data_IF_047351536716
#
_entry.id   IF_047351536716
#
_cell.length_a   1.000
_cell.length_b   1.000
_cell.length_c   1.000
_cell.angle_alpha   90.00
_cell.angle_beta   90.00
_cell.angle_gamma   90.00
#
_symmetry.space_group_name_H-M   'P 1'
#
loop_
_entity.id
_entity.type
_entity.pdbx_description
1 polymer ?
#
# COMPACT_ATOMS: atom_id res chain seq x y z
N UNK A 1 17.57 5.93 -2.73
CA UNK A 1 16.81 7.16 -3.30
C UNK A 1 16.38 7.36 -4.79
N UNK A 2 15.10 7.41 -5.26
CA UNK A 2 14.51 6.76 -6.37
C UNK A 2 14.60 8.23 -7.28
N UNK A 3 14.89 9.29 -7.01
CA UNK A 3 15.51 10.19 -8.08
C UNK A 3 16.50 10.87 -8.07
N UNK A 4 17.49 10.99 -7.52
CA UNK A 4 18.66 11.28 -7.51
C UNK A 4 19.34 12.42 -8.22
N UNK A 5 19.01 12.32 -9.14
CA UNK A 5 19.71 13.47 -10.49
C UNK A 5 18.67 14.92 -10.57
N UNK A 6 17.74 14.16 -9.71
CA UNK A 6 16.50 15.46 -9.70
C UNK A 6 15.75 15.74 -11.11
N UNK A 7 15.91 14.90 -12.20
CA UNK A 7 15.55 14.82 -13.22
C UNK A 7 14.56 14.75 -13.90
N UNK A 8 13.76 14.04 -13.36
CA UNK A 8 12.20 13.87 -13.32
C UNK A 8 11.60 14.74 -12.53
N UNK A 9 10.05 15.35 -12.83
CA UNK A 9 9.22 15.94 -12.61
C UNK A 9 8.76 14.81 -11.06
N UNK A 10 8.24 15.54 -10.00
CA UNK A 10 7.51 14.68 -9.20
C UNK A 10 6.39 15.56 -8.17
N UNK A 11 5.33 14.50 -8.44
CA UNK A 11 4.27 15.24 -7.51
C UNK A 11 3.69 14.37 -6.63
N UNK A 12 4.07 15.32 -5.35
CA UNK A 12 3.78 14.67 -4.02
C UNK A 12 2.09 14.50 -3.65
N UNK A 13 1.51 13.89 -3.44
CA UNK A 13 0.06 13.81 -2.64
C UNK A 13 0.77 13.49 -1.28
N UNK A 14 -0.04 13.86 -0.41
CA UNK A 14 0.38 13.45 0.82
C UNK A 14 -1.56 13.41 1.78
N UNK A 15 -1.99 12.07 2.18
CA UNK A 15 -3.08 12.09 2.91
C UNK A 15 -2.76 12.18 3.86
N UNK A 16 -3.36 13.50 4.80
CA UNK A 16 -3.45 14.08 6.08
C UNK A 16 -5.05 12.94 6.59
N UNK A 17 -4.74 12.07 7.64
CA UNK A 17 -5.81 11.38 8.15
C UNK A 17 -6.19 11.63 9.58
N UNK A 18 -7.68 11.94 10.04
CA UNK A 18 -7.86 12.04 11.22
C UNK A 18 -8.34 11.43 11.39
N UNK A 19 -8.43 9.69 11.98
CA UNK A 19 -9.44 8.79 12.63
C UNK A 19 -10.26 9.12 13.76
N UNK A 20 -9.97 10.07 14.19
CA UNK A 20 -10.65 10.70 14.98
C UNK A 20 -12.27 10.80 14.63
N UNK A 21 -12.31 11.43 13.23
CA UNK A 21 -13.44 12.29 12.66
C UNK A 21 -14.00 11.09 11.44
N UNK A 22 -13.26 10.42 11.02
CA UNK A 22 -13.60 9.43 9.89
C UNK A 22 -13.39 7.85 10.03
N UNK A 23 -14.60 7.31 9.65
CA UNK A 23 -14.35 5.84 10.02
C UNK A 23 -13.26 5.08 8.58
N UNK A 24 -12.68 3.90 8.48
CA UNK A 24 -12.46 3.47 7.77
C UNK A 24 -12.72 3.37 6.66
N UNK A 25 -14.23 2.69 6.32
CA UNK A 25 -15.05 2.77 5.02
C UNK A 25 -15.23 4.06 4.32
N UNK A 26 -14.92 5.65 5.03
CA UNK A 26 -15.12 7.06 4.17
C UNK A 26 -13.74 7.02 4.25
N UNK A 27 -12.65 7.03 4.63
CA UNK A 27 -11.12 7.18 4.08
C UNK A 27 -10.76 6.18 3.08
N UNK A 28 -11.24 4.96 2.81
CA UNK A 28 -10.94 4.03 1.66
C UNK A 28 -11.82 4.37 0.17
N UNK A 29 -13.01 4.81 0.58
CA UNK A 29 -14.03 5.78 -0.53
C UNK A 29 -13.07 7.51 -1.06
N UNK A 30 -12.77 7.89 -0.21
CA UNK A 30 -11.67 9.26 -0.21
C UNK A 30 -10.25 8.90 -1.21
N UNK A 31 -9.68 8.45 -0.91
CA UNK A 31 -9.22 7.57 -1.57
C UNK A 31 -9.04 7.04 -2.32
N UNK A 32 -9.91 5.95 -2.76
CA UNK A 32 -10.29 5.79 -3.95
C UNK A 32 -10.97 6.47 -5.24
N UNK A 33 -11.53 7.80 -4.65
CA UNK A 33 -12.12 8.99 -5.09
C UNK A 33 -10.69 9.63 -6.00
N UNK A 34 -9.67 9.69 -5.16
CA UNK A 34 -8.51 10.68 -5.65
C UNK A 34 -7.48 9.78 -6.20
N UNK A 35 -7.74 8.31 -5.99
CA UNK A 35 -7.13 7.63 -7.44
C UNK A 35 -7.86 7.90 -8.69
N UNK A 36 -9.15 7.75 -8.96
CA UNK A 36 -9.58 8.05 -9.98
C UNK A 36 -9.36 9.36 -10.57
N UNK A 37 -9.41 10.36 -10.04
CA UNK A 37 -8.99 11.76 -10.33
C UNK A 37 -7.38 11.95 -10.80
N UNK A 38 -6.44 11.12 -9.96
CA UNK A 38 -5.70 10.96 -10.60
C UNK A 38 -4.98 10.12 -12.13
N UNK A 39 -6.01 9.03 -12.13
CA UNK A 39 -5.89 8.09 -13.23
C UNK A 39 -6.38 9.13 -14.48
N UNK A 40 -7.31 9.63 -14.11
CA UNK A 40 -7.87 10.68 -15.07
C UNK A 40 -6.98 11.54 -15.81
N UNK A 41 -5.98 12.52 -14.94
CA UNK A 41 -5.21 13.32 -14.69
C UNK A 41 -3.81 12.97 -16.00
N UNK A 42 -3.17 11.76 -15.13
CA UNK A 42 -1.99 10.95 -15.75
C UNK A 42 -3.10 10.68 -17.46
N UNK A 43 -4.11 10.48 -18.11
CA UNK A 43 -4.66 9.95 -19.10
C UNK A 43 -4.46 11.32 -19.69
N UNK A 44 -4.83 12.25 -19.15
CA UNK A 44 -5.09 13.60 -19.96
C UNK A 44 -4.03 14.21 -20.18
N UNK A 45 -2.85 13.91 -19.22
CA UNK A 45 -1.50 14.65 -19.47
C UNK A 45 -0.42 14.00 -20.27
N UNK A 46 -1.17 12.57 -21.22
CA UNK A 46 -0.20 12.07 -22.04
C UNK A 46 1.08 11.41 -21.93
N UNK A 47 1.37 11.50 -20.46
CA UNK A 47 2.74 11.19 -19.84
C UNK A 47 3.11 9.69 -19.80
N UNK A 48 4.44 9.39 -19.68
CA UNK A 48 4.44 7.94 -18.79
C UNK A 48 4.80 8.37 -17.13
N UNK A 49 3.85 7.74 -16.30
CA UNK A 49 3.82 7.94 -14.87
C UNK A 49 4.14 6.44 -14.01
N UNK A 50 5.27 7.03 -12.75
CA UNK A 50 5.69 5.87 -12.31
C UNK A 50 4.88 6.36 -10.61
N UNK A 51 3.47 5.44 -10.38
CA UNK A 51 3.14 5.66 -8.97
C UNK A 51 3.73 5.33 -7.73
N UNK A 52 4.04 5.79 -7.01
CA UNK A 52 4.79 4.74 -5.51
C UNK A 52 3.80 5.74 -4.37
N UNK A 53 3.74 4.66 -3.27
CA UNK A 53 2.76 4.40 -2.26
C UNK A 53 4.19 4.14 -1.88
N UNK A 54 4.24 4.76 -0.56
CA UNK A 54 5.08 4.60 0.84
C UNK A 54 4.26 4.56 2.14
N UNK A 55 4.13 3.36 2.49
CA UNK A 55 3.19 2.80 3.92
C UNK A 55 3.90 1.89 4.12
N UNK A 56 3.21 1.37 5.48
CA UNK A 56 3.14 -0.21 5.65
C UNK A 56 1.97 -0.93 5.72
N UNK A 57 2.04 -1.83 5.98
CA UNK A 57 0.49 -2.58 5.90
C UNK A 57 0.06 -2.48 7.43
N UNK A 58 0.10 -3.72 8.36
CA UNK A 58 0.24 -3.74 9.40
C UNK A 58 0.99 -2.32 10.26
N UNK A 59 0.80 -1.92 11.33
CA UNK A 59 1.52 -0.83 11.97
C UNK A 59 1.72 -1.08 13.62
N UNK A 60 2.54 -0.90 14.08
CA UNK A 60 2.54 -0.76 15.60
C UNK A 60 2.51 0.78 16.11
N UNK A 61 1.33 0.86 16.39
CA UNK A 61 1.18 2.63 16.72
C UNK A 61 1.27 2.48 18.39
N UNK A 62 2.93 3.06 18.88
CA UNK A 62 3.40 3.35 20.01
C UNK A 62 2.03 3.96 20.98
N UNK A 63 1.67 3.58 22.09
CA UNK A 63 0.78 3.71 23.29
C UNK A 63 1.72 4.70 24.15
N UNK A 64 2.84 3.87 24.67
CA UNK A 64 3.98 4.29 25.00
C UNK A 64 5.39 4.52 24.72
N UNK A 65 6.61 5.18 25.03
CA UNK A 65 7.67 5.35 24.67
C UNK A 65 8.27 3.12 24.44
N UNK A 66 8.45 2.82 23.35
CA UNK A 66 9.34 1.67 23.47
C UNK A 66 10.55 1.60 24.56
N UNK A 67 10.07 0.24 25.10
CA UNK A 67 11.30 0.44 26.04
C UNK A 67 12.97 0.23 24.94
N UNK A 68 14.16 1.05 25.09
CA UNK A 68 14.72 1.33 24.56
C UNK A 68 16.10 0.01 25.19
N UNK A 69 17.03 -0.16 24.63
CA UNK A 69 17.28 -0.39 23.06
C UNK A 69 16.37 -1.15 22.82
N UNK A 70 15.41 -1.23 21.55
CA UNK A 70 14.50 -2.32 20.99
C UNK A 70 16.06 -3.19 20.02
N UNK A 71 15.93 -4.77 20.53
CA UNK A 71 16.47 -5.52 19.32
C UNK A 71 16.26 -5.68 18.13
N UNK A 72 16.55 -5.53 17.44
CA UNK A 72 16.84 -5.33 15.84
C UNK A 72 16.79 -6.73 15.37
N UNK A 73 17.55 -7.89 15.87
CA UNK A 73 17.57 -8.85 15.53
C UNK A 73 16.46 -9.71 15.66
N UNK A 74 15.75 -10.03 16.56
CA UNK A 74 14.74 -10.04 16.79
C UNK A 74 13.24 -9.88 16.32
N UNK A 75 13.66 -9.29 15.59
CA UNK A 75 12.04 -8.38 14.48
C UNK A 75 11.20 -9.68 14.60
N UNK A 76 9.86 -9.03 14.65
CA UNK A 76 8.80 -9.51 14.62
C UNK A 76 7.54 -9.00 14.24
N UNK A 77 6.42 -8.94 13.47
CA UNK A 77 4.86 -8.98 13.75
C UNK A 77 4.68 -8.28 15.11
N UNK A 78 4.37 -6.97 15.71
CA UNK A 78 3.65 -7.52 16.80
C UNK A 78 2.12 -7.99 17.37
N UNK A 79 1.76 -8.17 16.77
CA UNK A 79 1.06 -9.98 16.79
C UNK A 79 0.84 -10.52 15.81
N UNK A 80 0.26 -11.76 15.77
CA UNK A 80 0.08 -13.11 14.84
C UNK A 80 -1.20 -12.58 14.70
N UNK A 81 -2.22 -12.03 14.75
CA UNK A 81 -3.16 -11.84 13.90
C UNK A 81 -2.90 -10.18 13.50
N UNK A 82 -2.14 -9.42 12.90
CA UNK A 82 -1.85 -8.84 12.34
C UNK A 82 -0.98 -9.60 10.98
N UNK A 83 -0.17 -10.49 11.35
CA UNK A 83 0.98 -10.89 10.46
C UNK A 83 -0.49 -11.31 9.41
N UNK A 84 -0.87 -12.53 10.34
CA UNK A 84 -2.17 -13.27 9.29
C UNK A 84 -3.24 -12.30 8.36
N UNK A 85 -3.43 -11.28 8.57
CA UNK A 85 -3.99 -10.09 7.87
C UNK A 85 -3.06 -9.82 6.97
N UNK A 86 -1.36 -9.30 6.95
CA UNK A 86 -0.82 -9.20 5.93
C UNK A 86 -0.52 -9.71 4.72
N UNK A 87 -0.20 -11.28 5.05
CA UNK A 87 -0.20 -12.43 4.76
C UNK A 87 -1.61 -12.52 4.03
N UNK A 88 -2.73 -12.10 4.31
CA UNK A 88 -4.08 -12.31 3.88
C UNK A 88 -4.24 -10.83 2.26
N UNK A 89 -3.57 -9.77 2.27
CA UNK A 89 -3.19 -8.88 1.55
C UNK A 89 -2.12 -9.43 0.69
N UNK A 90 -1.00 -9.85 0.79
CA UNK A 90 -0.09 -10.17 0.16
C UNK A 90 -0.58 -11.68 -0.47
N UNK A 91 -1.26 -12.17 -0.19
CA UNK A 91 -1.75 -13.17 -1.72
C UNK A 91 -2.59 -12.27 -2.52
N UNK A 92 -3.73 -12.06 -2.12
CA UNK A 92 -4.88 -11.22 -2.97
C UNK A 92 -3.89 -10.60 -3.76
N UNK A 93 -2.73 -9.62 -3.59
CA UNK A 93 -2.27 -9.21 -4.79
C UNK A 93 -1.18 -9.83 -5.60
N UNK A 94 -0.64 -10.97 -5.20
CA UNK A 94 0.00 -12.19 -5.82
C UNK A 94 -1.46 -12.90 -7.02
N UNK A 95 -2.31 -13.22 -6.22
CA UNK A 95 -3.39 -13.41 -7.37
C UNK A 95 -4.03 -12.35 -8.16
N UNK A 96 -3.85 -11.43 -8.28
CA UNK A 96 -4.13 -10.38 -9.15
C UNK A 96 -5.46 -9.46 -8.62
N UNK A 97 -6.24 -9.63 -7.64
CA UNK A 97 -7.23 -9.48 -7.09
C UNK A 97 -7.08 -8.19 -6.01
N UNK A 98 -7.10 -6.75 -6.82
CA UNK A 98 -6.66 -5.98 -6.41
C UNK A 98 -7.73 -5.00 -5.75
N UNK A 99 -9.29 -5.61 -6.88
CA UNK A 99 -10.68 -5.09 -6.12
C UNK A 99 -10.94 -5.66 -4.88
N UNK A 100 -10.85 -7.10 -4.13
CA UNK A 100 -10.84 -7.85 -3.10
C UNK A 100 -9.67 -7.17 -2.11
N UNK A 101 -8.54 -7.06 -2.36
CA UNK A 101 -7.33 -5.73 -1.53
C UNK A 101 -8.29 -4.86 -1.02
N UNK A 102 -8.94 -3.91 -1.94
CA UNK A 102 -9.52 -2.37 -1.31
C UNK A 102 -10.73 -2.80 -1.27
N UNK A 103 -11.63 -3.98 -0.90
CA UNK A 103 -13.13 -4.34 -0.63
C UNK A 103 -12.79 -4.42 0.75
N UNK A 104 -11.36 -5.04 1.12
CA UNK A 104 -11.14 -5.68 2.62
C UNK A 104 -10.58 -4.57 3.51
N UNK A 105 -10.45 -3.75 3.00
CA UNK A 105 -9.19 -2.66 3.24
C UNK A 105 -9.79 -1.93 4.53
N UNK A 106 -11.10 -2.05 4.68
CA UNK A 106 -11.58 -1.29 6.03
C UNK A 106 -11.27 -1.93 7.01
N UNK A 107 -11.89 -3.34 7.15
CA UNK A 107 -11.67 -4.72 8.14
C UNK A 107 -9.95 -4.71 8.42
N UNK A 108 -9.34 -5.00 6.76
CA UNK A 108 -7.73 -5.23 7.30
C UNK A 108 -7.13 -3.92 8.77
N UNK A 109 -7.83 -2.22 8.12
CA UNK A 109 -7.38 -1.51 8.94
C UNK A 109 -7.65 -1.42 10.06
N UNK A 110 -8.42 -1.61 10.59
CA UNK A 110 -9.31 -1.95 11.86
C UNK A 110 -8.71 -3.36 12.40
N UNK A 111 -8.18 -4.10 11.97
CA UNK A 111 -7.43 -5.11 12.60
C UNK A 111 -6.11 -5.17 13.00
N UNK A 112 -5.38 -4.48 12.41
CA UNK A 112 -4.00 -4.54 11.79
C UNK A 112 -3.76 -2.75 12.32
N UNK A 113 -4.39 -1.63 12.74
CA UNK A 113 -4.42 -0.52 12.91
C UNK A 113 -3.06 0.16 12.09
N UNK A 114 -3.73 0.09 10.39
CA UNK A 114 -2.69 0.00 9.66
C UNK A 114 -2.18 1.73 9.43
N UNK A 115 -0.75 1.88 8.50
CA UNK A 115 -0.39 3.15 9.08
C UNK A 115 -1.17 4.14 7.71
N UNK A 116 -2.19 5.56 7.66
CA UNK A 116 -2.61 5.73 7.65
C UNK A 116 -3.75 5.19 6.84
N UNK A 117 -4.52 4.26 7.29
CA UNK A 117 -5.13 3.75 7.14
C UNK A 117 -5.36 3.10 5.64
N UNK A 118 -4.11 2.74 5.58
CA UNK A 118 -3.47 1.80 3.86
C UNK A 118 -4.54 2.89 2.79
N UNK A 119 -4.46 4.29 2.91
CA UNK A 119 -4.59 4.85 2.40
C UNK A 119 -4.05 5.15 0.84
N UNK A 120 -2.83 4.41 1.14
CA UNK A 120 -2.05 5.24 0.34
C UNK A 120 -1.88 3.90 -1.23
N UNK A 121 -2.08 2.46 -0.73
CA UNK A 121 -2.57 1.84 -1.14
C UNK A 121 -3.93 1.46 -1.85
N UNK A 122 -4.69 1.87 -1.42
CA UNK A 122 -6.36 2.16 -1.88
C UNK A 122 -6.03 3.15 -3.22
N UNK A 123 -5.27 4.07 -2.89
CA UNK A 123 -5.16 5.44 -4.06
C UNK A 123 -4.57 4.87 -4.96
N UNK A 124 -3.29 4.27 -4.74
CA UNK A 124 -2.65 3.95 -6.01
C UNK A 124 -3.38 2.76 -6.89
N UNK A 125 -3.98 2.07 -6.13
CA UNK A 125 -4.93 0.72 -7.33
C UNK A 125 -5.88 1.93 -7.63
N UNK A 126 -6.56 2.41 -7.32
CA UNK A 126 -7.17 3.32 -8.27
C UNK A 126 -6.96 4.09 -9.30
N UNK A 127 -5.57 4.57 -9.28
CA UNK A 127 -4.95 5.66 -10.05
C UNK A 127 -4.04 4.90 -10.95
N UNK A 128 -4.20 3.16 -11.27
CA UNK A 128 -3.93 1.93 -11.51
C UNK A 128 -4.96 1.18 -12.41
N UNK A 129 -6.39 1.65 -12.27
CA UNK A 129 -8.04 1.42 -12.47
C UNK A 129 -8.10 -0.14 -11.79
N UNK A 130 -7.85 -0.20 -10.53
CA UNK A 130 -7.58 -1.71 -10.07
C UNK A 130 -6.81 -2.76 -10.86
N UNK A 131 -5.74 -2.73 -11.18
CA UNK A 131 -5.16 -3.70 -11.94
C UNK A 131 -5.58 -5.18 -11.26
N UNK A 132 -6.14 -6.19 -12.49
CA UNK A 132 -6.43 -7.80 -12.96
C UNK A 132 -5.38 -8.63 -12.28
N UNK A 133 -4.25 -8.44 -12.69
CA UNK A 133 -2.97 -9.13 -12.73
C UNK A 133 -2.04 -9.11 -11.75
N UNK A 134 -1.42 -10.13 -11.56
CA UNK A 134 -0.15 -10.31 -9.98
C UNK A 134 0.40 -9.32 -9.67
N UNK A 135 0.55 -8.63 -8.63
CA UNK A 135 1.86 -7.75 -8.07
C UNK A 135 3.09 -8.88 -8.62
N UNK A 136 4.45 -8.55 -8.77
CA UNK A 136 5.66 -9.26 -7.90
C UNK A 136 6.04 -8.32 -7.04
N UNK A 137 6.43 -9.66 -6.28
CA UNK A 137 6.62 -9.20 -4.56
C UNK A 137 7.34 -9.76 -4.30
N UNK A 138 8.90 -8.38 -4.04
CA UNK A 138 10.04 -8.56 -3.79
C UNK A 138 10.37 -9.05 -2.08
N UNK A 139 9.67 -8.50 -1.24
CA UNK A 139 9.33 -9.10 0.20
C UNK A 139 9.02 -8.60 1.43
N UNK A 140 8.74 -9.14 2.24
CA UNK A 140 7.50 -9.05 2.97
C UNK A 140 9.07 -8.90 4.44
N UNK A 141 8.82 -7.94 5.74
CA UNK A 141 9.73 -8.40 6.57
C UNK A 141 9.10 -6.84 7.74
N UNK A 142 9.43 -7.67 8.84
CA UNK A 142 8.64 -7.36 10.04
C UNK A 142 9.82 -5.74 10.54
N UNK A 143 9.41 -4.89 10.50
CA UNK A 143 10.33 -3.27 11.34
C UNK A 143 9.75 -3.05 12.41
N UNK A 144 10.21 -3.21 13.45
CA UNK A 144 10.03 -2.41 14.67
C UNK A 144 8.15 -3.13 14.95
N UNK A 145 8.28 -3.96 14.74
CA UNK A 145 6.75 -4.86 15.04
C UNK A 145 5.90 -4.56 13.72
N UNK A 146 5.99 -3.74 12.85
CA UNK A 146 5.73 -2.98 11.74
C UNK A 146 5.27 -4.11 9.87
N UNK A 147 4.71 -4.35 9.59
CA UNK A 147 4.78 -5.03 8.50
C UNK A 147 4.76 -4.67 7.68
N UNK A 148 6.16 -4.67 6.43
CA UNK A 148 6.78 -4.02 5.54
C UNK A 148 6.79 -4.57 4.20
N UNK A 149 6.39 -4.45 3.16
CA UNK A 149 5.93 -5.11 1.93
C UNK A 149 6.75 -4.38 0.90
N UNK A 150 7.23 -5.02 -0.30
CA UNK A 150 7.74 -4.39 -1.49
C UNK A 150 6.86 -5.25 -2.48
N UNK A 151 6.63 -4.04 -3.26
CA UNK A 151 5.80 -5.23 -4.80
C UNK A 151 5.84 -3.81 -5.50
N UNK A 152 5.63 -4.23 -6.79
CA UNK A 152 5.10 -3.83 -7.90
C UNK A 152 4.00 -4.24 -8.88
N UNK A 153 3.85 -3.29 -9.83
CA UNK A 153 2.59 -4.11 -10.49
C UNK A 153 3.03 -3.30 -12.06
N UNK A 154 3.56 -4.08 -13.02
CA UNK A 154 4.31 -3.67 -14.14
C UNK A 154 3.05 -4.04 -15.48
N UNK A 155 2.57 -3.20 -15.78
CA UNK A 155 1.54 -3.39 -16.70
C UNK A 155 2.01 -3.92 -18.49
N UNK A 156 3.11 -3.75 -18.44
CA UNK A 156 3.97 -4.31 -19.91
C UNK A 156 4.20 -5.87 -19.39
N UNK A 157 4.54 -6.16 -18.46
CA UNK A 157 4.84 -7.87 -17.99
C UNK A 157 3.35 -8.46 -18.37
N UNK A 158 2.37 -8.04 -17.58
CA UNK A 158 0.98 -8.18 -17.81
C UNK A 158 0.53 -9.00 -18.92
N UNK A 159 1.21 -7.72 -20.33
CA UNK A 159 0.49 -8.38 -22.15
C UNK A 159 1.96 -9.36 -22.39
N UNK A 160 2.89 -9.59 -21.62
CA UNK A 160 3.65 -10.66 -22.23
C UNK A 160 2.88 -12.06 -21.78
N UNK A 161 2.45 -12.47 -23.36
CA UNK A 161 2.21 -13.92 -23.57
C UNK A 161 3.31 -15.11 -22.98
N UNK A 162 3.19 -15.89 -22.35
CA UNK A 162 3.80 -16.46 -21.92
C UNK A 162 4.29 -17.31 -22.86
N UNK A 163 5.05 -17.17 -23.75
CA UNK A 163 5.66 -18.32 -25.50
C UNK A 163 6.14 -19.09 -24.35
N UNK A 164 5.42 -20.25 -24.34
CA UNK A 164 5.94 -22.05 -23.45
C UNK A 164 6.58 -22.77 -25.05
#
# INVERSE_FOLDING_TARGET
>A
MLNPEWDRPLVTISSNRNAHYYSPEVMNEQASALGEACAKAIEESGKKVVLISSHSLSHRHFVTESPLPEDMSREHIYNHSQYVWDMKLVDLMREGKMREVIDIMPEFTEQTIAETEAGGLTWMMAAMGYPDYPAEIYGYQSVIGTGNLIAAWDPMEATREIVL
#
